data_IF_074699967686
#
_entry.id   IF_074699967686
#
_cell.length_a   1.000
_cell.length_b   1.000
_cell.length_c   1.000
_cell.angle_alpha   90.00
_cell.angle_beta   90.00
_cell.angle_gamma   90.00
#
_symmetry.space_group_name_H-M   'P 1'
#
loop_
_entity.id
_entity.type
_entity.pdbx_description
1 polymer ?
#
# COMPACT_ATOMS: atom_id res chain seq x y z
N UNK A 1 -1.63 -8.12 -25.46
CA UNK A 1 -1.95 -7.72 -23.85
C UNK A 1 -0.73 -6.47 -23.34
N UNK A 2 -1.57 -5.61 -23.06
CA UNK A 2 -0.65 -4.44 -22.62
C UNK A 2 -0.14 -4.95 -20.94
N UNK A 3 1.19 -5.37 -20.83
CA UNK A 3 1.54 -5.72 -19.93
C UNK A 3 0.98 -4.90 -18.64
N UNK A 4 0.74 -5.94 -17.35
CA UNK A 4 0.11 -5.75 -16.39
C UNK A 4 1.57 -4.80 -15.75
N UNK A 5 1.01 -3.41 -15.11
CA UNK A 5 1.83 -2.87 -14.59
C UNK A 5 1.86 -3.18 -13.03
N UNK A 6 3.14 -3.13 -12.18
CA UNK A 6 3.12 -3.59 -10.93
C UNK A 6 4.22 -2.70 -10.18
N UNK A 7 3.02 -1.93 -9.26
CA UNK A 7 3.78 -0.72 -8.56
C UNK A 7 4.61 -1.41 -7.18
N UNK A 8 4.69 -2.57 -6.66
CA UNK A 8 5.44 -2.94 -5.99
C UNK A 8 5.14 -4.56 -5.60
N UNK A 9 6.18 -5.56 -5.28
CA UNK A 9 6.30 -6.62 -4.80
C UNK A 9 7.07 -7.08 -3.78
N UNK A 10 6.86 -7.55 -2.42
CA UNK A 10 7.35 -7.94 -0.92
C UNK A 10 8.51 -8.81 -1.68
N UNK A 11 8.70 -9.07 -2.67
CA UNK A 11 9.73 -10.03 -3.03
C UNK A 11 10.69 -8.85 -3.03
N UNK A 12 10.94 -7.61 -4.22
CA UNK A 12 11.43 -6.50 -4.37
C UNK A 12 12.52 -6.37 -2.91
N UNK A 13 11.75 -6.64 -2.06
CA UNK A 13 12.25 -5.65 -0.46
C UNK A 13 12.99 -7.10 0.56
N UNK A 14 12.28 -8.24 0.17
CA UNK A 14 13.13 -9.36 0.80
C UNK A 14 13.71 -10.41 0.62
N UNK A 15 14.28 -10.09 -1.22
CA UNK A 15 15.14 -9.97 -1.94
C UNK A 15 16.52 -9.36 -2.19
N UNK A 16 16.20 -7.89 -1.20
CA UNK A 16 17.36 -7.05 -1.63
C UNK A 16 18.28 -7.28 0.07
N UNK A 17 18.15 -5.65 0.28
CA UNK A 17 19.24 -5.53 1.26
C UNK A 17 17.56 -5.42 2.22
N UNK A 18 17.44 -6.50 3.32
CA UNK A 18 16.25 -6.99 4.00
C UNK A 18 16.98 -7.01 5.62
N UNK A 19 16.80 -7.10 6.32
CA UNK A 19 17.33 -7.06 7.87
C UNK A 19 17.32 -8.36 8.14
N UNK A 20 18.22 -9.05 8.09
CA UNK A 20 18.67 -10.61 8.72
C UNK A 20 17.84 -11.00 9.61
N UNK A 21 17.73 -9.89 10.85
CA UNK A 21 16.93 -10.56 12.03
C UNK A 21 15.39 -10.26 12.18
N UNK A 22 14.95 -9.84 11.15
CA UNK A 22 13.38 -10.06 11.12
C UNK A 22 12.53 -10.52 10.18
N UNK A 23 11.43 -11.50 10.88
CA UNK A 23 11.01 -11.73 9.66
C UNK A 23 10.07 -11.51 8.48
N UNK A 24 10.52 -12.48 7.25
CA UNK A 24 9.99 -11.85 5.84
C UNK A 24 8.87 -11.15 5.93
N UNK A 25 7.68 -11.71 6.55
CA UNK A 25 6.41 -11.08 6.40
C UNK A 25 7.06 -9.54 7.06
N UNK A 26 7.38 -9.15 7.74
CA UNK A 26 7.93 -7.54 7.29
C UNK A 26 7.91 -6.79 6.22
N UNK A 27 8.49 -7.53 5.14
CA UNK A 27 8.81 -7.02 3.63
C UNK A 27 7.22 -6.53 3.69
N UNK A 28 6.03 -6.77 3.55
CA UNK A 28 5.18 -6.82 3.28
C UNK A 28 4.39 -5.82 3.74
N UNK A 29 4.72 -5.06 4.99
CA UNK A 29 3.63 -4.27 5.39
C UNK A 29 3.53 -2.84 5.32
N UNK A 30 4.78 -2.50 4.48
CA UNK A 30 4.31 -0.91 4.03
C UNK A 30 3.52 -1.33 2.79
N UNK A 31 3.78 -1.82 1.82
CA UNK A 31 3.05 -1.81 0.75
C UNK A 31 1.12 -2.61 1.50
N UNK A 32 1.14 -3.75 1.94
CA UNK A 32 0.32 -3.72 3.11
C UNK A 32 -0.87 -2.55 3.24
N UNK A 33 -0.33 -1.95 4.16
CA UNK A 33 -0.89 -0.48 4.56
C UNK A 33 -1.46 0.11 3.94
N UNK A 34 -0.67 0.38 2.36
CA UNK A 34 -0.79 1.30 1.41
C UNK A 34 -2.17 0.58 0.82
N UNK A 35 -2.64 -0.75 0.52
CA UNK A 35 -3.64 -1.73 0.20
C UNK A 35 -4.93 -1.41 1.12
N UNK A 36 -4.89 -1.12 2.23
CA UNK A 36 -5.23 -1.11 3.18
C UNK A 36 -5.98 0.36 3.31
N UNK A 37 -5.20 1.09 2.49
CA UNK A 37 -6.21 2.41 2.65
C UNK A 37 -6.44 3.00 1.51
N UNK A 38 -5.86 1.84 -0.02
CA UNK A 38 -6.83 2.14 -0.74
C UNK A 38 -8.70 1.06 -0.89
N UNK A 39 -8.25 -0.02 -0.12
CA UNK A 39 -9.45 -0.83 0.69
C UNK A 39 -10.50 0.59 1.54
N UNK A 40 -10.35 1.03 2.31
CA UNK A 40 -10.70 2.05 3.00
C UNK A 40 -11.66 3.27 2.08
N UNK A 41 -11.08 3.73 1.16
CA UNK A 41 -11.47 4.93 -0.43
C UNK A 41 -12.36 4.11 -0.80
N UNK A 42 -12.16 3.14 -0.81
CA UNK A 42 -13.10 1.73 -2.50
C UNK A 42 -11.74 2.21 -4.11
N UNK A 43 -11.15 2.28 -3.68
CA UNK A 43 -10.14 2.70 -5.40
C UNK A 43 -9.83 1.20 -5.86
N UNK A 44 -10.24 0.06 -5.20
CA UNK A 44 -10.19 -1.10 -5.58
C UNK A 44 -10.77 -1.19 -7.36
N UNK A 45 -10.40 -2.13 -7.89
CA UNK A 45 -11.19 -2.76 -9.05
C UNK A 45 -12.42 -3.87 -8.35
N UNK A 46 -13.01 -3.82 -9.41
CA UNK A 46 -14.27 -4.86 -9.10
C UNK A 46 -13.95 -5.74 -9.39
N UNK A 47 -13.45 -6.53 -10.37
CA UNK A 47 -12.55 -7.97 -10.29
C UNK A 47 -11.50 -8.47 -8.61
N UNK A 48 -11.37 -7.57 -8.48
CA UNK A 48 -10.38 -7.37 -6.88
C UNK A 48 -11.94 -7.50 -5.77
N UNK A 49 -12.40 -6.59 -5.87
CA UNK A 49 -13.79 -7.13 -4.72
C UNK A 49 -14.33 -8.48 -5.04
N UNK A 50 -14.74 -8.82 -6.01
CA UNK A 50 -15.25 -10.24 -6.42
C UNK A 50 -14.40 -11.47 -5.48
N UNK A 51 -13.23 -11.06 -5.98
CA UNK A 51 -12.03 -12.20 -5.37
C UNK A 51 -11.68 -12.51 -3.72
N UNK A 52 -11.75 -11.02 -3.30
CA UNK A 52 -11.64 -10.94 -1.85
C UNK A 52 -12.87 -10.37 -1.03
N UNK A 53 -13.86 -10.44 -1.29
CA UNK A 53 -15.12 -10.14 -0.60
C UNK A 53 -15.18 -9.99 0.95
N UNK A 54 -15.01 -11.42 1.43
CA UNK A 54 -14.85 -11.76 2.51
C UNK A 54 -13.98 -11.10 3.21
N UNK A 55 -12.14 -10.65 3.23
CA UNK A 55 -11.34 -9.80 2.76
C UNK A 55 -11.46 -8.63 3.52
N UNK A 56 -12.35 -8.36 2.35
CA UNK A 56 -12.64 -6.73 2.21
C UNK A 56 -13.38 -6.28 4.01
N UNK A 57 -14.57 -7.13 3.42
CA UNK A 57 -15.61 -7.34 5.07
C UNK A 57 -14.73 -7.63 6.17
N UNK A 58 -13.42 -8.21 6.51
CA UNK A 58 -12.72 -8.19 7.41
C UNK A 58 -12.02 -7.25 7.78
N UNK A 59 -11.36 -6.65 7.00
CA UNK A 59 -11.19 -5.20 6.59
C UNK A 59 -11.47 -4.37 7.42
N UNK A 60 -13.01 -3.91 6.74
CA UNK A 60 -13.86 -3.02 7.02
C UNK A 60 -14.10 -3.17 8.55
N UNK A 61 -14.46 -4.38 8.97
CA UNK A 61 -14.58 -4.87 10.57
C UNK A 61 -13.45 -4.36 11.82
N UNK A 62 -12.20 -4.59 11.19
CA UNK A 62 -10.49 -4.12 11.67
C UNK A 62 -10.31 -5.83 12.31
N UNK A 63 -10.87 -6.79 11.55
CA UNK A 63 -10.50 -7.93 11.76
C UNK A 63 -9.01 -8.49 11.07
N UNK A 64 -8.91 -7.87 10.34
CA UNK A 64 -7.57 -8.28 9.08
C UNK A 64 -7.11 -6.68 8.68
N UNK A 65 -5.80 -7.12 8.40
CA UNK A 65 -5.25 -5.71 8.39
C UNK A 65 -5.14 -5.58 6.41
N UNK A 66 -4.42 -4.95 6.00
CA UNK A 66 -4.71 -4.30 4.53
C UNK A 66 -2.93 -5.53 3.99
N UNK A 67 -1.74 -5.34 5.11
CA UNK A 67 -1.05 -5.79 4.70
C UNK A 67 -1.18 -8.20 5.09
N UNK A 68 -2.51 -8.36 5.48
CA UNK A 68 -2.69 -9.33 5.79
C UNK A 68 -3.30 -10.11 4.77
N UNK A 69 -3.96 -8.92 4.17
CA UNK A 69 -4.66 -9.34 2.20
C UNK A 69 -3.45 -9.31 1.65
N UNK A 70 -2.74 -8.19 1.70
CA UNK A 70 -1.56 -8.54 0.65
C UNK A 70 -0.78 -9.69 0.56
N UNK A 71 -0.24 -9.99 1.62
CA UNK A 71 0.12 -11.49 1.41
C UNK A 71 -0.57 -12.79 0.95
N UNK A 72 -2.02 -12.46 1.32
CA UNK A 72 -3.01 -13.12 0.66
C UNK A 72 -2.97 -13.46 -0.91
N UNK A 73 -2.56 -11.99 -1.13
CA UNK A 73 -2.49 -11.55 -2.78
C UNK A 73 -1.20 -11.87 -3.30
N UNK A 74 0.08 -12.88 -2.90
CA UNK A 74 0.92 -13.20 -3.24
C UNK A 74 1.85 -11.90 -2.66
N UNK A 75 1.61 -10.68 -1.95
CA UNK A 75 2.49 -9.77 -1.96
C UNK A 75 2.81 -9.06 -3.04
N UNK A 76 1.86 -9.02 -3.95
CA UNK A 76 2.10 -7.97 -5.37
C UNK A 76 0.88 -6.96 -5.48
N UNK A 77 1.39 -5.75 -5.91
CA UNK A 77 0.00 -4.78 -6.55
C UNK A 77 0.22 -4.12 -7.85
N UNK A 78 -0.94 -4.68 -7.99
CA UNK A 78 -0.76 -4.57 -9.26
C UNK A 78 -1.90 -3.59 -9.75
N UNK A 79 -1.93 -2.93 -11.17
CA UNK A 79 -3.07 -1.81 -11.66
C UNK A 79 -4.29 -2.66 -11.58
N UNK A 80 -4.54 -3.90 -11.85
CA UNK A 80 -5.64 -4.43 -11.76
C UNK A 80 -6.63 -5.10 -10.55
N UNK A 81 -5.68 -4.79 -9.48
CA UNK A 81 -5.94 -4.74 -8.30
C UNK A 81 -7.36 -3.23 -8.32
N UNK A 82 -6.70 -2.25 -8.67
CA UNK A 82 -7.26 -1.06 -8.51
C UNK A 82 -8.18 -0.38 -9.81
N UNK A 83 -9.24 0.53 -9.43
CA UNK A 83 -9.99 1.20 -10.18
C UNK A 83 -9.44 2.17 -10.98
N UNK A 84 -9.41 2.86 -11.84
CA UNK A 84 -9.16 3.99 -12.65
C UNK A 84 -8.22 5.26 -11.55
N UNK A 85 -8.98 5.69 -11.02
CA UNK A 85 -8.61 6.27 -9.73
C UNK A 85 -7.39 6.12 -9.09
N UNK A 86 -7.91 4.95 -8.57
CA UNK A 86 -6.88 3.90 -8.00
C UNK A 86 -5.69 3.83 -8.47
N UNK A 87 -5.55 3.58 -9.82
CA UNK A 87 -4.30 3.65 -10.35
C UNK A 87 -3.52 4.56 -10.98
N UNK A 88 -4.48 5.78 -11.56
CA UNK A 88 -3.79 7.25 -11.28
C UNK A 88 -2.71 7.75 -10.15
N UNK A 89 -3.39 7.60 -8.86
CA UNK A 89 -2.90 7.47 -7.42
C UNK A 89 -1.86 6.91 -7.95
N UNK A 90 -2.00 5.71 -7.84
CA UNK A 90 -0.72 4.61 -7.62
C UNK A 90 0.63 4.95 -8.14
N UNK A 91 0.22 5.15 -9.53
CA UNK A 91 1.17 5.62 -10.51
C UNK A 91 1.88 7.12 -9.96
N UNK A 92 1.25 8.22 -9.44
CA UNK A 92 1.81 9.05 -8.72
C UNK A 92 2.54 8.85 -7.37
N UNK A 93 2.47 7.74 -6.85
CA UNK A 93 2.83 8.03 -5.40
C UNK A 93 3.68 6.77 -5.35
N UNK A 94 3.78 5.74 -6.56
CA UNK A 94 4.97 4.60 -6.26
C UNK A 94 5.62 5.12 -7.35
N UNK A 95 6.28 6.13 -8.07
CA UNK A 95 6.30 6.32 -9.68
C UNK A 95 8.24 6.67 -8.90
N UNK A 96 9.09 5.90 -9.73
CA UNK A 96 10.51 5.29 -9.32
C UNK A 96 11.41 6.34 -9.09
N UNK A 97 10.89 7.77 -10.05
CA UNK A 97 12.03 8.14 -9.76
C UNK A 97 12.29 9.30 -8.63
N UNK A 98 10.42 8.98 -7.66
CA UNK A 98 10.34 10.18 -6.22
C UNK A 98 10.17 9.20 -5.78
N UNK A 99 9.59 8.19 -5.82
CA UNK A 99 8.84 7.21 -4.47
C UNK A 99 8.61 7.77 -3.16
N UNK A 100 7.14 8.72 -3.57
CA UNK A 100 6.30 9.40 -2.59
C UNK A 100 6.14 8.68 -1.52
N UNK A 101 6.07 8.16 -1.91
CA UNK A 101 4.88 6.89 -0.61
C UNK A 101 6.08 5.87 0.44
N UNK A 102 7.29 5.61 0.03
CA UNK A 102 8.16 5.64 0.64
C UNK A 102 8.89 6.19 1.55
N UNK A 103 9.04 7.63 1.04
CA UNK A 103 9.39 8.88 1.69
C UNK A 103 8.18 9.08 2.78
N UNK A 104 7.06 9.38 2.24
CA UNK A 104 6.28 9.52 3.23
C UNK A 104 6.13 8.52 4.55
N UNK A 105 5.86 7.20 4.37
CA UNK A 105 6.60 5.69 5.07
C UNK A 105 7.37 6.15 6.21
N UNK A 106 8.52 6.80 5.45
CA UNK A 106 9.75 6.65 6.22
C UNK A 106 9.67 8.19 7.29
N UNK A 107 9.56 9.31 6.52
CA UNK A 107 8.93 10.09 7.31
C UNK A 107 7.89 9.88 9.09
N UNK A 108 6.71 9.00 8.33
CA UNK A 108 6.35 8.93 9.34
C UNK A 108 6.54 7.98 10.80
N UNK A 109 7.57 7.03 10.27
CA UNK A 109 8.00 6.09 10.92
C UNK A 109 9.43 6.14 11.28
N UNK A 110 9.93 7.43 11.29
CA UNK A 110 11.49 8.07 11.56
C UNK A 110 12.26 7.62 12.71
N UNK A 111 11.55 7.15 13.82
CA UNK A 111 12.06 6.91 14.97
C UNK A 111 12.18 5.01 14.41
N UNK A 112 11.84 4.21 13.83
CA UNK A 112 11.96 3.17 13.52
C UNK A 112 13.59 2.72 12.88
N UNK A 113 14.36 1.67 12.90
CA UNK A 113 15.73 1.08 12.53
C UNK A 113 15.48 1.56 11.30
N UNK A 114 14.61 0.78 10.86
CA UNK A 114 14.39 0.28 9.92
C UNK A 114 13.06 0.64 8.93
N UNK A 115 12.49 0.69 7.82
CA UNK A 115 10.96 1.33 7.00
C UNK A 115 10.66 -0.24 7.44
N UNK A 116 11.31 -1.66 7.56
CA UNK A 116 10.69 -2.99 7.84
C UNK A 116 10.76 -2.82 9.16
N UNK A 117 11.08 -2.16 10.33
CA UNK A 117 10.66 -2.54 11.69
C UNK A 117 9.39 -1.68 12.19
N UNK A 118 8.57 -1.62 11.42
CA UNK A 118 7.02 -0.94 11.55
C UNK A 118 6.43 -1.94 12.12
N UNK A 119 5.67 -2.10 13.05
CA UNK A 119 5.18 -3.09 13.10
C UNK A 119 3.18 -2.92 12.24
N UNK A 120 2.48 -4.05 11.85
CA UNK A 120 1.45 -4.31 11.38
C UNK A 120 0.38 -3.68 11.78
N UNK A 121 -0.09 -2.69 12.74
CA UNK A 121 -1.15 -2.51 13.38
C UNK A 121 -2.28 -1.04 13.08
N UNK A 122 -3.04 -1.10 13.74
CA UNK A 122 -4.34 -0.58 13.26
C UNK A 122 -3.84 1.37 13.57
N UNK A 123 -2.88 1.30 14.65
CA UNK A 123 -2.48 2.63 15.28
C UNK A 123 -1.55 3.31 14.27
N UNK A 124 -0.24 1.78 14.05
CA UNK A 124 0.27 3.00 12.66
C UNK A 124 -0.08 3.10 11.41
N UNK A 125 -1.28 2.32 10.90
CA UNK A 125 -1.71 2.35 10.40
C UNK A 125 -2.62 3.46 9.85
N UNK A 126 -3.73 4.48 11.05
CA UNK A 126 -4.15 5.36 10.84
C UNK A 126 -2.90 6.42 11.03
N UNK A 127 -1.66 6.61 11.26
CA UNK A 127 -0.77 7.21 11.39
C UNK A 127 -0.63 7.62 10.33
N UNK A 128 -0.24 6.64 9.22
CA UNK A 128 0.39 6.72 8.21
C UNK A 128 -1.08 6.88 6.72
N UNK A 129 -2.25 6.99 7.23
CA UNK A 129 -3.12 7.13 6.61
C UNK A 129 -3.91 8.68 6.41
N UNK A 130 -2.98 9.35 7.40
CA UNK A 130 -3.11 10.94 7.68
C UNK A 130 -2.12 11.36 6.74
N UNK A 131 -1.03 10.38 6.17
CA UNK A 131 -0.21 11.29 5.13
C UNK A 131 -0.69 10.76 4.00
N UNK A 132 -1.24 9.70 3.84
CA UNK A 132 -1.94 9.11 2.84
C UNK A 132 -2.82 10.33 2.47
N UNK A 133 -4.06 10.19 2.92
CA UNK A 133 -4.68 11.31 2.94
C UNK A 133 -4.54 12.92 2.05
N UNK A 134 -3.56 13.43 2.95
CA UNK A 134 -2.79 14.43 2.34
C UNK A 134 -2.49 14.43 1.03
N UNK A 135 -1.43 14.02 0.78
CA UNK A 135 -1.14 13.66 -0.56
C UNK A 135 -1.73 12.40 -1.93
N UNK A 136 -3.13 12.35 -0.99
CA UNK A 136 -4.05 12.01 -2.36
C UNK A 136 -5.05 13.25 -2.59
N UNK A 137 -5.44 14.12 -0.91
CA UNK A 137 -5.94 14.88 -1.92
C UNK A 137 -5.07 16.45 -2.15
N UNK A 138 -3.60 16.68 -2.19
CA UNK A 138 -3.16 16.90 -3.20
C UNK A 138 -2.44 16.88 -4.43
N UNK A 139 -2.52 15.48 -4.44
CA UNK A 139 -2.26 15.19 -5.99
C UNK A 139 -3.94 15.46 -6.51
N UNK A 140 -5.09 15.20 -6.14
CA UNK A 140 -6.47 15.21 -6.46
C UNK A 140 -6.41 16.79 -6.90
N UNK A 141 -5.95 17.86 -6.11
CA UNK A 141 -6.30 19.33 -6.52
C UNK A 141 -5.50 20.10 -7.20
N UNK A 142 -4.20 19.02 -7.95
CA UNK A 142 -3.00 19.59 -9.01
C UNK A 142 -3.45 19.36 -10.20
N UNK A 143 -4.85 18.00 -10.21
CA UNK A 143 -5.16 17.38 -11.23
C UNK A 143 -6.40 18.50 -11.58
N UNK A 144 -7.05 18.71 -11.22
CA UNK A 144 -8.33 19.70 -11.02
C UNK A 144 -7.51 21.45 -11.69
N UNK A 145 -6.66 21.92 -11.49
CA UNK A 145 -5.90 23.15 -11.58
C UNK A 145 -5.19 23.21 -13.14
N UNK A 146 -5.26 21.27 -13.64
CA UNK A 146 -4.72 21.68 -15.27
C UNK A 146 -5.99 21.70 -16.45
#
# INVERSE_FOLDING_TARGET
>A
MLDTIVYDKAKYHYQGDFPEDLPIDQAFVHTGMFLGWILEHNLFSEEFEEESLDEIKQFKLRQMTGTEIYMNWDGVLADDMLNDEGNQFAMYYFNDEEWKYISDYSDVFIDEETLYHVKDTWENYFKLKEVIDNSYNFWKDNLQKR
#
